data_IF_311708266582
#
_entry.id   IF_311708266582
#
_cell.length_a   1.000
_cell.length_b   1.000
_cell.length_c   1.000
_cell.angle_alpha   90.00
_cell.angle_beta   90.00
_cell.angle_gamma   90.00
#
_symmetry.space_group_name_H-M   'P 1'
#
loop_
_entity.id
_entity.type
_entity.pdbx_description
1 polymer ?
2 polymer ?
3 non-polymer ?
4 non-polymer ?
5 water ?
#
loop_
_entity_poly.entity_id
_entity_poly.type
_entity_poly.pdbx_seq_one_letter_code
_entity_poly.pdbx_strand_id
2 'polyribonucleotide' 'GCGAAUUCGCUU' ?
#
# COMPACT_ATOMS: atom_id res chain seq x y z
N UNK A 3 -33.16 2.98 -0.17
CA UNK A 3 -33.10 3.11 -1.62
C UNK A 3 -32.21 2.03 -2.22
N UNK A 4 -32.25 1.86 -3.56
CA UNK A 4 -31.39 0.87 -4.21
C UNK A 4 -29.99 1.44 -4.52
N UNK A 5 -29.07 0.57 -4.94
CA UNK A 5 -27.66 0.93 -5.05
C UNK A 5 -27.13 0.95 -6.50
N UNK A 6 -26.15 1.80 -6.75
CA UNK A 6 -25.34 1.74 -7.96
C UNK A 6 -23.90 1.37 -7.57
N UNK A 7 -23.27 0.53 -8.38
CA UNK A 7 -21.90 0.08 -8.13
C UNK A 7 -21.04 0.30 -9.35
N UNK A 8 -19.97 1.09 -9.19
CA UNK A 8 -19.04 1.38 -10.27
C UNK A 8 -17.67 0.79 -9.99
N UNK A 9 -17.00 0.33 -11.04
CA UNK A 9 -15.61 -0.07 -10.95
C UNK A 9 -14.76 1.14 -11.32
N UNK A 10 -13.70 1.37 -10.56
CA UNK A 10 -12.68 2.32 -10.94
C UNK A 10 -11.67 1.56 -11.76
N UNK A 11 -11.82 1.62 -13.08
CA UNK A 11 -10.92 0.89 -13.96
C UNK A 11 -9.57 1.58 -14.03
N UNK A 12 -8.50 0.79 -13.97
CA UNK A 12 -7.13 1.31 -14.03
C UNK A 12 -6.29 0.49 -14.99
N UNK A 13 -5.64 1.16 -15.93
CA UNK A 13 -4.76 0.53 -16.90
C UNK A 13 -3.52 1.39 -17.09
N UNK A 14 -2.33 0.79 -17.00
CA UNK A 14 -1.08 1.49 -17.22
C UNK A 14 -0.85 1.67 -18.72
N UNK A 15 -1.23 2.82 -19.24
CA UNK A 15 -1.21 3.05 -20.67
C UNK A 15 0.16 3.53 -21.17
N UNK A 16 0.92 4.21 -20.30
CA UNK A 16 2.28 4.64 -20.63
C UNK A 16 3.23 4.39 -19.46
N UNK A 17 3.92 3.23 -19.49
CA UNK A 17 4.90 2.93 -18.46
C UNK A 17 5.97 4.02 -18.34
N UNK A 18 6.43 4.28 -17.13
CA UNK A 18 7.45 5.30 -16.89
C UNK A 18 8.71 5.04 -17.70
N UNK A 19 9.18 6.03 -18.48
CA UNK A 19 10.44 5.84 -19.22
C UNK A 19 11.65 5.73 -18.30
N UNK A 20 12.68 5.02 -18.75
CA UNK A 20 13.90 4.84 -17.96
C UNK A 20 14.48 6.16 -17.44
N UNK A 21 14.47 7.19 -18.29
CA UNK A 21 15.08 8.46 -17.92
C UNK A 21 14.35 9.18 -16.77
N UNK A 22 13.12 8.76 -16.48
CA UNK A 22 12.34 9.36 -15.40
C UNK A 22 12.21 8.44 -14.18
N UNK A 23 12.73 7.22 -14.30
CA UNK A 23 12.64 6.26 -13.22
C UNK A 23 13.80 6.45 -12.24
N UNK A 24 13.82 7.62 -11.61
CA UNK A 24 14.94 8.02 -10.76
C UNK A 24 15.15 7.13 -9.56
N UNK A 25 14.06 6.67 -8.96
CA UNK A 25 14.16 5.80 -7.80
C UNK A 25 14.36 4.34 -8.20
N UNK A 26 14.51 4.10 -9.49
CA UNK A 26 14.79 2.77 -10.05
C UNK A 26 13.86 1.71 -9.50
N UNK A 27 12.58 1.90 -9.77
CA UNK A 27 11.55 1.00 -9.32
C UNK A 27 11.20 -0.04 -10.39
N UNK A 28 10.67 -1.17 -9.94
CA UNK A 28 9.87 -2.05 -10.78
C UNK A 28 8.64 -1.25 -11.15
N UNK A 29 8.08 -1.49 -12.33
CA UNK A 29 6.82 -0.88 -12.69
C UNK A 29 5.71 -1.91 -12.46
N UNK A 30 4.57 -1.45 -11.92
CA UNK A 30 3.49 -2.35 -11.51
C UNK A 30 2.18 -1.97 -12.21
N UNK A 31 1.85 -2.64 -13.32
CA UNK A 31 0.57 -2.34 -13.96
C UNK A 31 -0.61 -2.71 -13.06
N UNK A 32 -1.56 -1.78 -12.86
CA UNK A 32 -2.67 -2.16 -11.98
C UNK A 32 -3.48 -3.33 -12.53
N UNK A 33 -3.52 -3.45 -13.87
CA UNK A 33 -4.34 -4.48 -14.50
C UNK A 33 -3.77 -5.89 -14.26
N UNK A 34 -2.56 -5.97 -13.71
CA UNK A 34 -1.93 -7.26 -13.43
C UNK A 34 -2.53 -7.97 -12.20
N UNK A 35 -3.30 -7.25 -11.39
CA UNK A 35 -3.96 -7.86 -10.23
C UNK A 35 -5.45 -7.56 -10.28
N UNK A 36 -6.26 -8.53 -9.88
CA UNK A 36 -7.71 -8.43 -10.03
C UNK A 36 -8.37 -7.57 -8.96
N UNK A 37 -7.87 -7.61 -7.73
CA UNK A 37 -8.49 -6.80 -6.67
C UNK A 37 -8.28 -5.32 -6.96
N UNK A 38 -9.37 -4.56 -6.89
CA UNK A 38 -9.32 -3.14 -7.20
C UNK A 38 -10.37 -2.42 -6.36
N UNK A 39 -10.62 -1.17 -6.69
CA UNK A 39 -11.59 -0.35 -5.96
C UNK A 39 -12.79 -0.01 -6.82
N UNK A 40 -13.90 0.20 -6.14
CA UNK A 40 -15.12 0.65 -6.78
C UNK A 40 -15.77 1.69 -5.92
N UNK A 41 -16.90 2.18 -6.42
CA UNK A 41 -17.69 3.18 -5.74
C UNK A 41 -19.13 2.71 -5.64
N UNK A 42 -19.67 2.73 -4.42
CA UNK A 42 -21.07 2.43 -4.17
C UNK A 42 -21.79 3.74 -3.90
N UNK A 43 -22.90 3.97 -4.61
CA UNK A 43 -23.65 5.23 -4.49
C UNK A 43 -25.15 4.98 -4.59
N UNK A 44 -25.93 5.90 -4.03
CA UNK A 44 -27.39 5.86 -4.15
C UNK A 44 -27.88 6.67 -5.36
N UNK A 45 -26.98 7.45 -5.94
CA UNK A 45 -27.30 8.28 -7.10
C UNK A 45 -26.34 7.98 -8.26
N UNK A 46 -26.87 7.92 -9.49
CA UNK A 46 -26.00 7.63 -10.65
C UNK A 46 -24.86 8.62 -10.80
N UNK A 47 -23.69 8.14 -11.19
CA UNK A 47 -22.56 9.01 -11.52
C UNK A 47 -22.67 9.40 -13.00
N UNK A 48 -22.68 10.72 -13.29
CA UNK A 48 -22.73 11.17 -14.68
C UNK A 48 -21.54 10.66 -15.50
N UNK A 49 -21.77 10.31 -16.76
CA UNK A 49 -20.70 9.83 -17.63
C UNK A 49 -19.56 10.85 -17.65
N UNK A 50 -18.34 10.36 -17.49
CA UNK A 50 -17.15 11.20 -17.41
C UNK A 50 -16.10 10.61 -18.33
N UNK A 51 -15.38 11.45 -19.07
CA UNK A 51 -14.37 10.86 -19.96
C UNK A 51 -13.21 10.25 -19.18
N UNK A 52 -12.49 9.33 -19.81
CA UNK A 52 -11.31 8.74 -19.20
C UNK A 52 -10.30 9.84 -18.94
N UNK A 53 -9.46 9.66 -17.91
CA UNK A 53 -8.45 10.65 -17.58
C UNK A 53 -7.25 10.01 -16.90
N UNK A 54 -6.07 10.63 -17.03
CA UNK A 54 -4.86 10.02 -16.48
C UNK A 54 -4.60 10.39 -15.02
N UNK A 55 -4.04 9.43 -14.26
CA UNK A 55 -3.31 9.77 -13.06
C UNK A 55 -1.86 9.35 -13.29
N UNK A 56 -0.94 10.12 -12.75
CA UNK A 56 0.49 9.90 -12.98
C UNK A 56 1.11 9.29 -11.73
N UNK A 57 1.32 7.98 -11.79
CA UNK A 57 1.77 7.21 -10.65
C UNK A 57 3.26 6.90 -10.77
N UNK A 58 3.81 6.21 -9.77
CA UNK A 58 5.20 5.81 -9.78
C UNK A 58 5.54 4.88 -10.93
N UNK A 59 4.53 4.19 -11.45
CA UNK A 59 4.74 3.23 -12.52
C UNK A 59 4.52 3.85 -13.90
N UNK A 60 3.97 5.06 -13.93
CA UNK A 60 3.73 5.78 -15.15
C UNK A 60 2.30 6.30 -15.24
N UNK A 61 1.85 6.58 -16.46
CA UNK A 61 0.53 7.14 -16.66
C UNK A 61 -0.52 6.05 -16.64
N UNK A 62 -1.48 6.18 -15.73
CA UNK A 62 -2.54 5.20 -15.56
C UNK A 62 -3.84 5.84 -16.01
N UNK A 63 -4.53 5.21 -16.95
CA UNK A 63 -5.83 5.68 -17.42
C UNK A 63 -6.95 5.17 -16.53
N UNK A 64 -7.75 6.11 -16.07
CA UNK A 64 -8.85 5.85 -15.16
C UNK A 64 -10.16 5.92 -15.93
N UNK A 65 -10.99 4.89 -15.77
CA UNK A 65 -12.33 4.88 -16.35
C UNK A 65 -13.32 4.41 -15.29
N UNK A 66 -14.41 5.15 -15.13
CA UNK A 66 -15.44 4.80 -14.17
C UNK A 66 -16.55 4.10 -14.92
N UNK A 67 -16.73 2.82 -14.63
CA UNK A 67 -17.66 1.97 -15.38
C UNK A 67 -18.70 1.36 -14.46
N UNK A 68 -19.95 1.36 -14.90
CA UNK A 68 -21.03 0.74 -14.18
C UNK A 68 -20.86 -0.78 -14.16
N UNK A 69 -20.99 -1.37 -12.97
CA UNK A 69 -20.84 -2.81 -12.80
C UNK A 69 -22.17 -3.44 -12.43
N UNK A 70 -22.95 -2.72 -11.64
CA UNK A 70 -24.23 -3.22 -11.16
C UNK A 70 -25.12 -2.08 -10.72
N UNK A 71 -26.42 -2.32 -10.76
CA UNK A 71 -27.39 -1.33 -10.31
C UNK A 71 -28.68 -2.02 -9.96
N UNK A 72 -29.55 -1.29 -9.28
CA UNK A 72 -30.85 -1.82 -8.89
C UNK A 72 -30.69 -3.06 -8.03
N UNK A 73 -29.91 -2.93 -6.97
CA UNK A 73 -29.85 -3.97 -5.95
C UNK A 73 -29.87 -3.30 -4.58
N UNK A 74 -30.17 -4.12 -3.58
CA UNK A 74 -30.22 -3.65 -2.20
C UNK A 74 -29.10 -4.30 -1.40
N UNK A 75 -28.73 -3.66 -0.30
CA UNK A 75 -27.75 -4.21 0.63
C UNK A 75 -28.33 -4.14 2.04
N UNK A 76 -28.03 -5.14 2.86
CA UNK A 76 -28.47 -5.15 4.26
C UNK A 76 -27.74 -4.08 5.06
N UNK A 77 -28.31 -3.71 6.21
CA UNK A 77 -27.72 -2.71 7.07
C UNK A 77 -26.34 -3.16 7.52
N UNK A 78 -26.22 -4.44 7.82
CA UNK A 78 -24.97 -5.01 8.29
C UNK A 78 -23.86 -4.84 7.26
N UNK A 79 -24.17 -5.07 6.00
CA UNK A 79 -23.16 -4.98 4.95
C UNK A 79 -22.81 -3.52 4.64
N UNK A 80 -23.80 -2.64 4.71
CA UNK A 80 -23.56 -1.23 4.50
C UNK A 80 -22.66 -0.69 5.61
N UNK A 81 -22.86 -1.18 6.82
CA UNK A 81 -22.03 -0.78 7.95
C UNK A 81 -20.60 -1.27 7.78
N UNK A 82 -20.44 -2.51 7.32
CA UNK A 82 -19.12 -3.04 7.01
C UNK A 82 -18.43 -2.18 5.95
N UNK A 83 -19.16 -1.89 4.88
CA UNK A 83 -18.62 -1.10 3.78
C UNK A 83 -18.21 0.29 4.26
N UNK A 84 -19.06 0.90 5.08
CA UNK A 84 -18.80 2.23 5.62
C UNK A 84 -17.52 2.25 6.46
N UNK A 85 -17.33 1.24 7.30
CA UNK A 85 -16.15 1.13 8.14
C UNK A 85 -14.89 1.00 7.29
N UNK A 86 -14.98 0.21 6.22
CA UNK A 86 -13.82 0.02 5.35
C UNK A 86 -13.48 1.30 4.59
N UNK A 87 -14.50 2.02 4.13
CA UNK A 87 -14.29 3.31 3.50
C UNK A 87 -13.50 4.24 4.42
N UNK A 88 -13.96 4.35 5.66
CA UNK A 88 -13.31 5.21 6.63
C UNK A 88 -11.89 4.72 6.92
N UNK A 89 -11.73 3.41 6.93
CA UNK A 89 -10.43 2.78 7.16
C UNK A 89 -9.43 3.15 6.07
N UNK A 90 -9.87 3.09 4.81
CA UNK A 90 -9.02 3.44 3.67
C UNK A 90 -8.45 4.85 3.82
N UNK A 91 -9.29 5.81 4.18
CA UNK A 91 -8.85 7.19 4.22
C UNK A 91 -8.16 7.58 5.52
N UNK A 92 -8.54 6.97 6.64
CA UNK A 92 -7.95 7.34 7.93
C UNK A 92 -6.68 6.56 8.24
N UNK A 93 -6.65 5.27 7.90
CA UNK A 93 -5.53 4.43 8.34
C UNK A 93 -4.57 4.05 7.23
N UNK A 94 -5.05 3.87 6.01
CA UNK A 94 -4.15 3.59 4.90
C UNK A 94 -3.52 4.89 4.39
N UNK A 95 -4.36 5.83 3.99
CA UNK A 95 -3.87 7.06 3.38
C UNK A 95 -3.60 8.16 4.42
N UNK A 96 -4.15 8.00 5.62
CA UNK A 96 -3.98 8.97 6.69
C UNK A 96 -4.39 10.38 6.27
N UNK A 97 -5.61 10.46 5.72
CA UNK A 97 -6.19 11.71 5.27
C UNK A 97 -7.33 12.14 6.18
N UNK A 98 -7.71 13.40 6.02
CA UNK A 98 -8.86 13.97 6.69
C UNK A 98 -9.86 14.45 5.64
N UNK A 99 -9.36 14.67 4.42
CA UNK A 99 -10.17 15.14 3.28
C UNK A 99 -10.05 14.20 2.08
N UNK A 100 -10.97 13.22 1.97
CA UNK A 100 -10.81 12.13 1.00
C UNK A 100 -10.74 12.59 -0.47
N UNK A 101 -11.37 13.71 -0.81
CA UNK A 101 -11.39 14.20 -2.18
C UNK A 101 -10.65 15.54 -2.32
N UNK A 102 -9.57 15.68 -1.53
CA UNK A 102 -8.70 16.85 -1.59
C UNK A 102 -9.42 18.16 -1.31
N UNK A 112 -18.42 8.23 -4.71
CA UNK A 112 -18.86 9.52 -4.21
C UNK A 112 -19.41 9.39 -2.79
N UNK A 113 -19.91 8.20 -2.44
CA UNK A 113 -20.43 7.97 -1.10
C UNK A 113 -19.69 6.87 -0.35
N UNK A 114 -19.34 5.78 -1.04
CA UNK A 114 -18.50 4.75 -0.42
C UNK A 114 -17.55 4.06 -1.41
N UNK A 115 -16.26 4.21 -1.17
CA UNK A 115 -15.25 3.41 -1.85
C UNK A 115 -15.14 2.06 -1.17
N UNK A 116 -15.01 1.01 -1.98
CA UNK A 116 -14.95 -0.34 -1.45
C UNK A 116 -14.12 -1.24 -2.37
N UNK A 117 -13.53 -2.30 -1.81
CA UNK A 117 -12.76 -3.25 -2.62
C UNK A 117 -13.64 -4.16 -3.48
N UNK A 118 -13.23 -4.36 -4.72
CA UNK A 118 -13.86 -5.31 -5.63
C UNK A 118 -12.85 -6.37 -6.01
N UNK A 119 -13.33 -7.56 -6.33
CA UNK A 119 -12.46 -8.62 -6.82
C UNK A 119 -13.25 -9.63 -7.64
N UNK A 120 -12.56 -10.52 -8.34
CA UNK A 120 -13.23 -11.51 -9.19
C UNK A 120 -13.79 -12.68 -8.37
N UNK A 121 -14.83 -13.32 -8.91
CA UNK A 121 -15.41 -14.51 -8.28
C UNK A 121 -14.98 -15.76 -9.05
N UNK A 124 -12.77 -16.14 -11.89
CA UNK A 124 -13.84 -16.24 -12.88
C UNK A 124 -13.99 -14.98 -13.73
N UNK A 125 -13.09 -14.01 -13.52
CA UNK A 125 -12.94 -12.86 -14.40
C UNK A 125 -13.97 -11.72 -14.21
N UNK A 126 -14.96 -11.93 -13.34
CA UNK A 126 -16.08 -10.99 -13.21
C UNK A 126 -16.11 -10.35 -11.81
N UNK A 127 -16.19 -9.02 -11.79
CA UNK A 127 -15.92 -8.22 -10.60
C UNK A 127 -17.14 -8.00 -9.69
N UNK A 128 -16.95 -8.19 -8.38
CA UNK A 128 -18.00 -7.92 -7.41
C UNK A 128 -17.42 -7.47 -6.06
N UNK A 129 -18.28 -7.03 -5.15
CA UNK A 129 -17.86 -6.54 -3.84
C UNK A 129 -17.08 -7.62 -3.08
N UNK A 130 -15.88 -7.28 -2.64
CA UNK A 130 -14.99 -8.25 -1.99
C UNK A 130 -15.27 -8.31 -0.49
N UNK A 131 -16.40 -8.91 -0.13
CA UNK A 131 -16.80 -9.01 1.27
C UNK A 131 -15.81 -9.80 2.11
N UNK A 132 -15.25 -10.87 1.55
CA UNK A 132 -14.30 -11.68 2.30
C UNK A 132 -13.06 -10.87 2.67
N UNK A 133 -12.56 -10.10 1.72
CA UNK A 133 -11.37 -9.29 1.96
C UNK A 133 -11.62 -8.32 3.11
N UNK A 134 -12.79 -7.67 3.10
CA UNK A 134 -13.16 -6.70 4.12
C UNK A 134 -13.24 -7.36 5.49
N UNK A 135 -13.77 -8.57 5.53
CA UNK A 135 -13.86 -9.33 6.78
C UNK A 135 -12.46 -9.68 7.28
N UNK A 136 -11.60 -10.13 6.37
CA UNK A 136 -10.22 -10.46 6.72
C UNK A 136 -9.48 -9.26 7.30
N UNK A 137 -9.75 -8.06 6.78
CA UNK A 137 -9.10 -6.87 7.31
C UNK A 137 -9.51 -6.65 8.76
N UNK A 138 -10.81 -6.78 9.04
CA UNK A 138 -11.31 -6.51 10.37
C UNK A 138 -10.80 -7.53 11.40
N UNK A 139 -10.43 -8.72 10.93
CA UNK A 139 -9.90 -9.77 11.81
C UNK A 139 -8.39 -9.65 12.00
N UNK A 140 -7.72 -8.89 11.13
CA UNK A 140 -6.26 -8.82 11.13
C UNK A 140 -5.69 -8.17 12.39
N UNK A 141 -4.61 -8.73 12.92
CA UNK A 141 -3.95 -8.19 14.10
C UNK A 141 -3.03 -7.01 13.76
N UNK A 142 -2.79 -6.81 12.47
CA UNK A 142 -1.98 -5.69 11.99
C UNK A 142 -2.83 -4.65 11.26
N UNK A 143 -4.13 -4.66 11.51
CA UNK A 143 -5.05 -3.74 10.85
C UNK A 143 -4.77 -2.27 11.20
N UNK A 144 -4.43 -2.00 12.46
CA UNK A 144 -4.17 -0.63 12.93
C UNK A 144 -2.69 -0.34 13.19
N UNK A 145 -2.04 -1.22 13.95
CA UNK A 145 -0.67 -0.98 14.37
C UNK A 145 0.21 -2.21 14.31
N UNK A 146 1.17 -2.28 15.22
CA UNK A 146 2.13 -3.38 15.27
C UNK A 146 1.49 -4.59 15.95
N UNK A 147 1.49 -5.76 15.28
CA UNK A 147 0.89 -6.94 15.91
C UNK A 147 1.84 -7.64 16.88
N UNK A 148 1.27 -8.30 17.88
CA UNK A 148 2.06 -9.02 18.87
C UNK A 148 2.70 -10.26 18.24
N UNK A 149 3.86 -10.63 18.75
CA UNK A 149 4.53 -11.86 18.32
C UNK A 149 5.29 -12.49 19.47
N UNK A 150 5.76 -13.71 19.27
CA UNK A 150 6.51 -14.39 20.31
C UNK A 150 7.53 -15.37 19.73
N UNK A 151 8.57 -14.80 19.12
CA UNK A 151 9.65 -15.60 18.56
C UNK A 151 10.60 -16.02 19.68
N UNK A 152 10.88 -17.33 19.75
CA UNK A 152 11.85 -17.85 20.69
C UNK A 152 12.69 -18.88 19.97
N UNK A 153 13.73 -19.38 20.65
CA UNK A 153 14.61 -20.39 20.08
C UNK A 153 13.82 -21.63 19.67
N UNK A 154 12.82 -22.00 20.47
CA UNK A 154 12.03 -23.20 20.19
C UNK A 154 10.85 -22.91 19.25
N UNK A 155 10.43 -21.65 19.17
CA UNK A 155 9.39 -21.26 18.21
C UNK A 155 9.91 -20.09 17.37
N UNK A 156 10.89 -20.36 16.51
CA UNK A 156 11.58 -19.28 15.81
C UNK A 156 10.80 -18.69 14.64
N UNK A 157 11.26 -17.52 14.19
CA UNK A 157 10.69 -16.88 13.02
C UNK A 157 11.00 -17.75 11.82
N UNK A 158 9.98 -17.99 11.01
CA UNK A 158 10.14 -18.73 9.75
C UNK A 158 9.87 -17.80 8.58
N UNK A 159 10.85 -17.66 7.70
CA UNK A 159 10.72 -16.82 6.52
C UNK A 159 10.04 -17.57 5.39
N UNK A 160 8.89 -17.05 4.95
CA UNK A 160 8.17 -17.62 3.81
C UNK A 160 8.18 -16.59 2.69
N UNK A 161 8.94 -16.87 1.65
CA UNK A 161 9.16 -15.92 0.56
C UNK A 161 7.85 -15.44 -0.04
N UNK A 162 6.86 -16.31 -0.13
CA UNK A 162 5.62 -15.92 -0.81
C UNK A 162 4.86 -14.85 -0.04
N UNK A 163 5.11 -14.75 1.27
CA UNK A 163 4.43 -13.75 2.09
C UNK A 163 4.98 -12.33 1.87
N UNK A 164 6.09 -12.21 1.15
CA UNK A 164 6.73 -10.91 0.90
C UNK A 164 6.68 -10.48 -0.58
N UNK A 165 6.04 -11.31 -1.42
CA UNK A 165 6.00 -11.04 -2.85
C UNK A 165 5.07 -9.88 -3.23
N UNK A 166 4.15 -9.53 -2.34
CA UNK A 166 3.20 -8.45 -2.62
C UNK A 166 2.81 -7.81 -1.30
N UNK A 167 3.82 -7.47 -0.52
CA UNK A 167 3.61 -7.05 0.86
C UNK A 167 3.94 -5.60 1.12
N UNK A 168 3.20 -5.03 2.06
CA UNK A 168 3.56 -3.78 2.69
C UNK A 168 4.01 -4.15 4.10
N UNK A 169 5.14 -3.63 4.54
CA UNK A 169 5.66 -3.95 5.87
C UNK A 169 5.86 -2.72 6.76
N UNK A 170 5.90 -2.98 8.07
CA UNK A 170 6.15 -1.96 9.07
C UNK A 170 7.18 -2.47 10.08
N UNK A 171 8.12 -1.61 10.47
CA UNK A 171 9.03 -2.01 11.56
C UNK A 171 8.23 -2.25 12.85
N UNK A 172 8.56 -3.29 13.61
CA UNK A 172 7.84 -3.59 14.84
C UNK A 172 8.45 -2.91 16.08
N UNK A 173 9.55 -2.19 15.89
CA UNK A 173 10.43 -1.80 17.00
C UNK A 173 10.60 -0.30 17.17
N UNK A 174 9.93 0.50 16.33
CA UNK A 174 9.96 1.95 16.45
C UNK A 174 8.67 2.57 15.90
N UNK A 175 8.45 3.84 16.22
CA UNK A 175 7.27 4.59 15.74
C UNK A 175 5.95 3.89 16.03
N UNK A 176 5.69 3.60 17.30
CA UNK A 176 4.52 2.83 17.70
C UNK A 176 3.21 3.51 17.28
N UNK A 177 3.13 4.80 17.50
CA UNK A 177 1.88 5.56 17.32
C UNK A 177 1.52 5.75 15.85
N UNK A 178 2.53 6.00 15.02
CA UNK A 178 2.32 6.09 13.57
C UNK A 178 3.44 5.38 12.81
N UNK A 179 3.32 4.05 12.67
CA UNK A 179 4.34 3.27 11.97
C UNK A 179 4.57 3.75 10.53
N UNK A 180 5.81 3.62 10.06
CA UNK A 180 6.15 3.87 8.66
C UNK A 180 5.85 2.60 7.86
N UNK A 181 5.09 2.75 6.77
CA UNK A 181 4.81 1.62 5.90
C UNK A 181 5.74 1.61 4.70
N UNK A 182 6.22 0.43 4.34
CA UNK A 182 7.10 0.28 3.17
C UNK A 182 6.61 -0.81 2.26
N UNK A 183 6.72 -0.58 0.95
CA UNK A 183 6.64 -1.67 -0.01
C UNK A 183 7.94 -2.47 0.08
N UNK A 184 7.83 -3.80 0.00
CA UNK A 184 9.00 -4.64 -0.21
C UNK A 184 9.38 -4.51 -1.66
N UNK A 185 10.58 -4.00 -1.91
CA UNK A 185 11.05 -3.69 -3.26
C UNK A 185 12.00 -4.77 -3.77
N UNK A 186 12.58 -5.53 -2.87
CA UNK A 186 13.47 -6.62 -3.25
C UNK A 186 13.74 -7.52 -2.06
N UNK A 187 14.02 -8.79 -2.37
CA UNK A 187 14.45 -9.76 -1.37
C UNK A 187 15.88 -10.13 -1.69
N UNK A 188 16.78 -9.81 -0.76
CA UNK A 188 18.21 -10.02 -0.97
C UNK A 188 18.59 -11.36 -0.38
N UNK A 189 18.52 -12.39 -1.20
CA UNK A 189 18.77 -13.75 -0.75
C UNK A 189 20.25 -14.01 -0.48
N UNK A 190 21.13 -13.13 -0.94
CA UNK A 190 22.56 -13.26 -0.65
C UNK A 190 22.94 -12.56 0.64
N UNK A 191 21.98 -11.92 1.30
CA UNK A 191 22.22 -11.28 2.58
C UNK A 191 21.54 -12.03 3.72
N UNK A 192 22.10 -11.90 4.92
CA UNK A 192 21.47 -12.43 6.13
C UNK A 192 21.72 -11.39 7.21
N UNK A 193 21.13 -11.59 8.39
CA UNK A 193 21.43 -10.64 9.47
C UNK A 193 22.90 -10.63 9.84
N UNK A 194 23.65 -11.65 9.43
CA UNK A 194 25.08 -11.71 9.72
C UNK A 194 25.93 -11.05 8.63
N UNK A 195 25.27 -10.48 7.60
CA UNK A 195 25.98 -9.70 6.59
C UNK A 195 26.54 -8.43 7.21
N UNK A 196 27.54 -7.83 6.58
CA UNK A 196 28.17 -6.61 7.08
C UNK A 196 27.21 -5.42 7.07
N UNK A 197 27.25 -4.62 8.13
CA UNK A 197 26.36 -3.47 8.27
C UNK A 197 26.91 -2.27 7.50
N UNK A 198 26.04 -1.49 6.82
CA UNK A 198 26.51 -0.40 5.96
C UNK A 198 27.24 0.72 6.70
N UNK A 199 27.07 0.80 8.01
CA UNK A 199 27.77 1.79 8.82
C UNK A 199 28.83 1.11 9.69
N UNK A 200 30.03 1.71 9.80
CA UNK A 200 31.17 1.06 10.45
C UNK A 200 31.07 0.89 11.96
N UNK A 201 30.17 1.63 12.62
CA UNK A 201 30.01 1.53 14.06
C UNK A 201 29.49 0.16 14.51
N UNK A 202 28.98 -0.63 13.56
CA UNK A 202 28.44 -1.96 13.85
C UNK A 202 28.93 -2.93 12.79
N UNK A 203 29.25 -4.16 13.20
CA UNK A 203 29.78 -5.15 12.27
C UNK A 203 28.70 -5.79 11.40
N UNK A 204 27.55 -6.06 11.98
CA UNK A 204 26.49 -6.78 11.28
C UNK A 204 25.12 -6.19 11.57
N UNK A 205 24.13 -6.58 10.77
CA UNK A 205 22.76 -6.18 11.02
C UNK A 205 22.31 -6.66 12.39
N UNK A 206 22.61 -7.93 12.71
CA UNK A 206 22.24 -8.48 14.01
C UNK A 206 22.80 -7.65 15.17
N UNK A 207 24.06 -7.24 15.07
CA UNK A 207 24.67 -6.42 16.10
C UNK A 207 24.00 -5.04 16.21
N UNK A 208 23.74 -4.42 15.08
CA UNK A 208 23.05 -3.14 15.07
C UNK A 208 21.75 -3.20 15.88
N UNK A 209 20.89 -4.17 15.56
CA UNK A 209 19.59 -4.26 16.20
C UNK A 209 19.70 -4.66 17.67
N UNK A 210 20.73 -5.43 18.01
CA UNK A 210 20.94 -5.78 19.40
C UNK A 210 21.41 -4.57 20.21
N UNK A 211 22.38 -3.82 19.70
CA UNK A 211 22.89 -2.66 20.42
C UNK A 211 21.90 -1.51 20.55
N UNK A 212 21.22 -1.14 19.47
CA UNK A 212 20.38 0.04 19.51
C UNK A 212 19.01 -0.22 20.15
N UNK A 213 18.49 -1.42 19.97
CA UNK A 213 17.11 -1.72 20.35
C UNK A 213 17.01 -2.88 21.35
N UNK A 214 18.15 -3.51 21.64
CA UNK A 214 18.17 -4.75 22.42
C UNK A 214 17.24 -5.82 21.86
N UNK A 215 17.27 -5.96 20.53
CA UNK A 215 16.49 -6.99 19.85
C UNK A 215 17.34 -8.22 19.54
N UNK A 216 16.83 -9.40 19.91
CA UNK A 216 17.46 -10.67 19.56
C UNK A 216 16.78 -11.24 18.32
N UNK A 217 17.52 -11.95 17.49
CA UNK A 217 16.94 -12.64 16.33
C UNK A 217 16.96 -14.15 16.54
N UNK A 218 15.88 -14.81 16.15
CA UNK A 218 15.78 -16.27 16.28
C UNK A 218 16.10 -16.97 14.97
N UNK A 219 16.28 -16.19 13.91
CA UNK A 219 16.55 -16.73 12.56
C UNK A 219 17.70 -15.95 11.94
N UNK A 220 18.86 -16.60 11.84
CA UNK A 220 20.05 -15.92 11.32
C UNK A 220 20.33 -16.28 9.87
N UNK A 221 19.41 -17.04 9.25
CA UNK A 221 19.53 -17.42 7.85
C UNK A 221 18.60 -16.66 6.91
N UNK A 222 17.68 -15.88 7.47
CA UNK A 222 16.66 -15.20 6.66
C UNK A 222 17.29 -14.17 5.71
N UNK A 223 16.68 -14.00 4.52
CA UNK A 223 17.16 -12.93 3.66
C UNK A 223 16.81 -11.55 4.24
N UNK A 224 17.38 -10.50 3.67
CA UNK A 224 17.06 -9.13 4.07
C UNK A 224 16.21 -8.48 2.98
N UNK A 225 15.57 -7.37 3.31
CA UNK A 225 14.60 -6.76 2.40
C UNK A 225 14.99 -5.35 1.97
N UNK A 226 14.85 -5.11 0.68
CA UNK A 226 14.89 -3.76 0.13
C UNK A 226 13.48 -3.17 0.19
N UNK A 227 13.39 -1.87 0.43
CA UNK A 227 12.11 -1.22 0.69
C UNK A 227 11.91 0.06 -0.12
N UNK A 228 10.64 0.44 -0.26
CA UNK A 228 10.26 1.64 -0.97
C UNK A 228 9.13 2.26 -0.15
N UNK A 229 9.32 3.50 0.31
CA UNK A 229 8.34 4.20 1.15
C UNK A 229 7.00 4.30 0.43
N UNK A 230 5.90 4.16 1.15
CA UNK A 230 4.57 4.13 0.52
C UNK A 230 3.97 5.52 0.36
N UNK A 231 4.56 6.51 1.04
CA UNK A 231 4.02 7.86 1.02
C UNK A 231 3.95 8.42 -0.41
N UNK A 232 2.87 9.13 -0.70
CA UNK A 232 2.65 9.67 -2.03
C UNK A 232 2.01 11.04 -1.93
N UNK A 233 2.27 11.88 -2.92
CA UNK A 233 1.60 13.17 -2.99
C UNK A 233 0.10 12.94 -3.20
N UNK A 234 -0.70 13.93 -2.82
CA UNK A 234 -2.14 13.76 -2.80
C UNK A 234 -2.78 13.93 -4.17
N UNK A 235 -2.29 14.87 -4.97
CA UNK A 235 -2.83 15.12 -6.29
C UNK A 235 -1.93 14.54 -7.39
N UNK A 236 -2.42 13.50 -8.04
CA UNK A 236 -1.68 12.80 -9.08
C UNK A 236 -2.17 13.14 -10.49
N UNK A 237 -2.91 14.23 -10.62
CA UNK A 237 -3.55 14.56 -11.89
C UNK A 237 -2.61 15.25 -12.91
N UNK A 238 -1.44 15.66 -12.45
CA UNK A 238 -0.37 16.10 -13.35
C UNK A 238 0.91 15.34 -13.01
N UNK A 239 1.83 15.25 -13.99
CA UNK A 239 3.14 14.60 -13.76
C UNK A 239 3.92 15.23 -12.63
N UNK A 240 4.78 14.44 -11.96
CA UNK A 240 5.61 14.96 -10.89
C UNK A 240 6.67 15.89 -11.45
N UNK A 241 7.25 15.50 -12.57
CA UNK A 241 8.36 16.24 -13.17
C UNK A 241 8.01 16.76 -14.57
N UNK A 249 11.48 21.23 -13.03
CA UNK A 249 11.53 22.47 -12.25
C UNK A 249 12.41 22.30 -11.02
N UNK A 250 13.05 23.38 -10.56
CA UNK A 250 13.92 23.33 -9.38
C UNK A 250 13.17 23.12 -8.07
N UNK A 251 13.89 22.69 -7.03
CA UNK A 251 13.31 22.45 -5.71
C UNK A 251 13.81 23.49 -4.71
N UNK A 252 13.00 23.75 -3.69
CA UNK A 252 13.40 24.60 -2.58
C UNK A 252 14.37 23.87 -1.65
N UNK A 253 14.87 24.57 -0.64
CA UNK A 253 15.76 23.97 0.34
C UNK A 253 15.01 22.90 1.15
N UNK A 254 13.73 23.15 1.39
CA UNK A 254 12.88 22.22 2.14
C UNK A 254 12.62 20.95 1.35
N UNK A 255 12.25 21.11 0.09
CA UNK A 255 11.96 19.97 -0.78
C UNK A 255 13.19 19.11 -1.00
N UNK A 256 14.35 19.75 -1.09
CA UNK A 256 15.61 19.02 -1.18
C UNK A 256 15.78 18.14 0.06
N UNK A 257 15.68 18.74 1.23
CA UNK A 257 15.84 18.02 2.49
C UNK A 257 14.86 16.85 2.58
N UNK A 258 13.61 17.09 2.17
CA UNK A 258 12.60 16.05 2.15
C UNK A 258 12.98 14.92 1.21
N UNK A 259 13.47 15.27 0.03
CA UNK A 259 13.88 14.29 -0.97
C UNK A 259 15.02 13.44 -0.44
N UNK A 260 15.93 14.07 0.28
CA UNK A 260 17.08 13.38 0.85
C UNK A 260 16.64 12.41 1.93
N UNK A 261 15.59 12.77 2.66
CA UNK A 261 15.12 11.91 3.73
C UNK A 261 14.44 10.68 3.12
N UNK A 262 13.68 10.89 2.06
CA UNK A 262 13.03 9.79 1.35
C UNK A 262 14.09 8.88 0.74
N UNK A 263 15.18 9.48 0.27
CA UNK A 263 16.28 8.72 -0.29
C UNK A 263 16.91 7.80 0.75
N UNK A 264 17.08 8.31 1.96
CA UNK A 264 17.66 7.51 3.02
C UNK A 264 16.68 6.44 3.48
N UNK A 265 15.39 6.78 3.49
CA UNK A 265 14.36 5.79 3.83
C UNK A 265 14.46 4.61 2.88
N UNK A 266 14.65 4.92 1.60
CA UNK A 266 14.68 3.89 0.56
C UNK A 266 15.99 3.14 0.44
N UNK A 267 17.04 3.62 1.13
CA UNK A 267 18.30 2.91 1.18
C UNK A 267 18.33 1.90 2.33
N UNK A 268 17.33 1.96 3.20
CA UNK A 268 17.25 1.06 4.35
C UNK A 268 17.11 -0.40 3.91
N UNK A 269 17.78 -1.27 4.65
CA UNK A 269 17.65 -2.71 4.47
C UNK A 269 17.08 -3.28 5.76
N UNK A 270 15.89 -3.88 5.66
CA UNK A 270 15.17 -4.34 6.83
C UNK A 270 15.26 -5.85 7.00
N UNK A 271 15.06 -6.29 8.24
CA UNK A 271 15.08 -7.69 8.60
C UNK A 271 13.64 -8.17 8.73
N UNK A 272 13.25 -9.19 7.93
CA UNK A 272 11.86 -9.67 7.96
C UNK A 272 11.33 -10.00 9.35
N UNK A 273 12.14 -10.62 10.19
CA UNK A 273 11.72 -11.01 11.54
C UNK A 273 11.28 -9.80 12.37
N UNK A 274 11.88 -8.65 12.08
CA UNK A 274 11.65 -7.45 12.86
C UNK A 274 10.55 -6.59 12.26
N UNK A 275 9.89 -7.09 11.22
CA UNK A 275 8.82 -6.38 10.55
C UNK A 275 7.50 -7.15 10.64
N UNK A 276 6.41 -6.43 10.47
CA UNK A 276 5.09 -7.04 10.42
C UNK A 276 4.52 -6.75 9.05
N UNK A 277 3.79 -7.71 8.51
CA UNK A 277 3.16 -7.58 7.20
C UNK A 277 1.76 -7.00 7.40
N UNK A 278 1.46 -5.95 6.65
CA UNK A 278 0.17 -5.26 6.70
C UNK A 278 -0.88 -6.10 5.96
N UNK A 279 -2.14 -6.08 6.42
CA UNK A 279 -3.15 -6.92 5.73
C UNK A 279 -3.53 -6.46 4.32
N UNK A 280 -3.29 -5.19 3.99
CA UNK A 280 -3.53 -4.68 2.64
C UNK A 280 -2.34 -5.01 1.77
N UNK A 281 -2.54 -5.82 0.71
CA UNK A 281 -1.46 -6.12 -0.24
C UNK A 281 -0.89 -4.88 -0.92
N UNK A 282 0.40 -4.92 -1.25
CA UNK A 282 1.06 -3.83 -1.97
C UNK A 282 0.35 -3.43 -3.26
N UNK A 283 -0.10 -4.42 -4.02
CA UNK A 283 -0.78 -4.15 -5.29
C UNK A 283 -2.05 -3.31 -5.10
N UNK A 284 -2.77 -3.54 -4.01
CA UNK A 284 -3.97 -2.74 -3.73
C UNK A 284 -3.59 -1.36 -3.16
N UNK A 285 -2.54 -1.31 -2.34
CA UNK A 285 -2.06 -0.06 -1.78
C UNK A 285 -1.69 0.92 -2.90
N UNK A 286 -1.07 0.39 -3.94
CA UNK A 286 -0.64 1.20 -5.08
C UNK A 286 -1.84 1.83 -5.78
N UNK A 287 -2.98 1.15 -5.75
CA UNK A 287 -4.21 1.68 -6.33
C UNK A 287 -4.87 2.67 -5.37
N UNK A 288 -4.79 2.39 -4.07
CA UNK A 288 -5.41 3.25 -3.06
C UNK A 288 -4.92 4.70 -3.11
N UNK A 289 -3.63 4.89 -3.33
CA UNK A 289 -3.05 6.22 -3.32
C UNK A 289 -3.57 7.10 -4.46
N UNK A 290 -4.21 6.49 -5.45
CA UNK A 290 -4.84 7.23 -6.56
C UNK A 290 -6.22 7.76 -6.20
N UNK A 291 -6.84 7.19 -5.17
CA UNK A 291 -8.24 7.48 -4.86
C UNK A 291 -8.57 8.96 -4.65
N UNK A 292 -7.75 9.70 -3.86
CA UNK A 292 -8.04 11.13 -3.65
C UNK A 292 -8.14 11.92 -4.95
N UNK A 293 -7.21 11.69 -5.87
CA UNK A 293 -7.22 12.33 -7.18
C UNK A 293 -8.51 12.03 -7.94
N UNK A 294 -8.93 10.77 -7.86
CA UNK A 294 -10.07 10.28 -8.63
C UNK A 294 -11.35 10.87 -8.07
N UNK A 295 -11.49 10.86 -6.74
CA UNK A 295 -12.64 11.46 -6.10
C UNK A 295 -12.69 12.97 -6.33
N UNK A 296 -11.54 13.63 -6.31
CA UNK A 296 -11.48 15.06 -6.58
C UNK A 296 -11.99 15.36 -7.99
N UNK A 297 -11.50 14.60 -8.96
CA UNK A 297 -11.91 14.74 -10.36
C UNK A 297 -13.41 14.53 -10.53
N UNK A 298 -13.97 13.57 -9.81
CA UNK A 298 -15.39 13.25 -9.94
C UNK A 298 -16.30 14.34 -9.34
N UNK A 299 -15.83 15.03 -8.31
CA UNK A 299 -16.63 16.06 -7.67
C UNK A 299 -16.40 17.42 -8.33
N UNK A 300 -15.65 17.42 -9.43
CA UNK A 300 -15.45 18.61 -10.26
C UNK A 300 -16.26 18.52 -11.54
#
# INVERSE_FOLDING_TARGET
SDQPCYLYVIGMVLTTPLPDELNFRRRKLYPPEDTTRCFGILTAKPIPQIPHFPVYTRSGEVTISIELAASGFMLSLQMLELITRLHQYIFSHILRLEKPALEFKPTDADSAYCVLPLNVVNDSSTLDIDFKFMEDIEKSEARIGIPSTKYTKETPFVFKLEDYQDAVIIPRYRNFDQPHRFYVADVYTDLTPLSKFPSPEYETFAEYYKTKYNLDLTNLNQPLLDVDHTSSRLNLLTPRHLNQKGKALPLSSAEKRKAKWESLQNKQILVPELCAIHPIPASLWRKAVCLPSILYRLHCLL
#
